data_IF_943982236982
#
_entry.id   IF_943982236982
#
_cell.length_a   1.000
_cell.length_b   1.000
_cell.length_c   1.000
_cell.angle_alpha   90.00
_cell.angle_beta   90.00
_cell.angle_gamma   90.00
#
_symmetry.space_group_name_H-M   'P 1'
#
loop_
_entity.id
_entity.type
_entity.pdbx_description
1 polymer ?
#
# COMPACT_ATOMS: atom_id res chain seq x y z
N UNK A 1 -14.34 30.38 4.79
CA UNK A 1 -13.19 30.72 4.69
C UNK A 1 -12.34 29.26 4.86
N UNK A 2 -12.14 28.12 4.14
CA UNK A 2 -11.62 26.98 4.75
C UNK A 2 -10.51 26.76 4.25
N UNK A 3 -9.71 27.00 4.44
CA UNK A 3 -7.97 27.28 3.74
C UNK A 3 -7.86 26.08 3.31
N UNK A 4 -7.84 25.79 2.19
CA UNK A 4 -7.35 24.06 1.70
C UNK A 4 -6.16 24.65 1.49
N UNK A 5 -5.31 24.06 2.71
CA UNK A 5 -3.67 23.63 1.97
C UNK A 5 -3.77 22.79 1.04
N UNK A 6 -3.31 23.23 -0.47
CA UNK A 6 -3.11 22.64 -1.30
C UNK A 6 -1.64 22.64 -1.50
N UNK A 7 -0.85 21.47 -0.68
CA UNK A 7 0.62 20.68 -0.94
C UNK A 7 0.33 19.47 -2.20
N UNK A 8 1.05 19.79 -2.59
CA UNK A 8 1.10 19.70 -4.25
C UNK A 8 1.87 18.32 -4.99
N UNK A 9 1.99 17.57 -3.92
CA UNK A 9 2.15 15.80 -4.06
C UNK A 9 1.23 14.90 -4.41
N UNK A 10 1.44 14.24 -5.76
CA UNK A 10 0.80 13.60 -5.80
C UNK A 10 -0.93 12.36 -5.24
N UNK A 11 -1.58 12.95 -5.38
CA UNK A 11 -2.63 12.30 -4.56
C UNK A 11 -2.84 11.19 -5.36
N UNK A 12 -2.97 10.17 -4.83
CA UNK A 12 -4.09 8.67 -4.90
C UNK A 12 -4.63 9.09 -5.45
N UNK A 13 -5.55 9.81 -5.43
CA UNK A 13 -7.07 10.33 -6.01
C UNK A 13 -6.75 10.81 -7.51
N UNK A 14 -5.66 11.39 -7.69
CA UNK A 14 -5.28 11.33 -9.39
C UNK A 14 -4.82 10.43 -9.66
N UNK A 15 -4.01 9.46 -9.47
CA UNK A 15 -3.39 8.21 -10.09
C UNK A 15 -4.49 7.34 -10.12
N UNK A 16 -5.86 7.35 -8.95
CA UNK A 16 -7.55 6.60 -9.53
C UNK A 16 -7.44 6.89 -10.72
N UNK A 17 -7.61 8.54 -11.11
CA UNK A 17 -8.15 9.29 -12.25
C UNK A 17 -6.93 8.50 -12.95
N UNK A 18 -6.17 8.53 -13.51
CA UNK A 18 -4.91 7.97 -14.44
C UNK A 18 -5.04 6.62 -14.52
N UNK A 19 -5.36 5.86 -13.97
CA UNK A 19 -5.47 3.91 -13.58
C UNK A 19 -6.22 4.19 -14.50
N UNK A 20 -7.68 4.39 -13.91
CA UNK A 20 -9.06 4.53 -14.39
C UNK A 20 -9.28 4.66 -16.40
N UNK A 21 -8.47 5.34 -16.23
CA UNK A 21 -8.09 6.09 -18.37
C UNK A 21 -7.03 4.99 -18.57
N UNK A 22 -5.94 4.52 -17.90
CA UNK A 22 -4.89 3.69 -18.43
C UNK A 22 -4.72 1.98 -18.43
N UNK A 23 -5.84 1.51 -17.17
CA UNK A 23 -6.01 -0.02 -16.83
C UNK A 23 -7.58 -0.58 -16.96
N UNK A 24 -6.93 -1.86 -17.87
CA UNK A 24 -8.18 -2.92 -17.68
C UNK A 24 -9.07 -2.73 -15.97
N UNK A 25 -10.32 -2.00 -16.66
CA UNK A 25 -11.51 -2.12 -15.59
C UNK A 25 -11.66 -3.82 -14.78
N UNK A 26 -11.26 -4.57 -15.41
CA UNK A 26 -11.29 -6.17 -14.65
C UNK A 26 -10.27 -6.33 -13.63
N UNK A 27 -9.23 -5.67 -13.51
CA UNK A 27 -8.22 -6.15 -12.49
C UNK A 27 -8.19 -5.31 -11.24
N UNK A 28 -9.25 -4.43 -11.15
CA UNK A 28 -9.44 -3.37 -10.31
C UNK A 28 -10.54 -4.01 -9.06
N UNK A 29 -11.20 -4.73 -9.27
CA UNK A 29 -12.35 -5.43 -8.31
C UNK A 29 -11.48 -6.58 -7.65
N UNK A 30 -10.22 -6.48 -7.55
CA UNK A 30 -9.78 -7.39 -6.63
C UNK A 30 -8.34 -6.57 -5.43
N UNK A 31 -8.07 -5.81 -6.30
CA UNK A 31 -7.03 -5.12 -5.86
C UNK A 31 -7.96 -3.82 -4.98
N UNK A 32 -9.21 -4.08 -5.01
CA UNK A 32 -10.18 -3.26 -4.04
C UNK A 32 -10.01 -2.95 -2.74
N UNK A 33 -9.80 -4.68 -2.30
CA UNK A 33 -9.44 -4.55 -0.54
C UNK A 33 -7.88 -3.48 -0.65
N UNK A 34 -6.92 -4.04 -1.13
CA UNK A 34 -5.97 -3.52 -1.03
C UNK A 34 -6.09 -1.47 -1.03
N UNK A 35 -6.80 -1.70 -1.83
CA UNK A 35 -6.95 0.10 -1.95
C UNK A 35 -7.43 0.72 -0.61
N UNK A 36 -8.46 0.29 -0.70
CA UNK A 36 -9.03 0.19 0.91
C UNK A 36 -8.37 0.36 1.93
N UNK A 37 -7.38 -0.83 2.07
CA UNK A 37 -6.24 -0.52 3.29
C UNK A 37 -5.30 0.41 3.17
N UNK A 38 -4.90 0.89 1.79
CA UNK A 38 -3.90 1.83 1.54
C UNK A 38 -4.53 3.31 1.89
N UNK A 39 -5.99 3.60 1.27
CA UNK A 39 -6.73 4.54 2.00
C UNK A 39 -6.60 4.83 3.48
N UNK A 40 -6.82 3.62 3.87
CA UNK A 40 -6.73 3.47 5.52
C UNK A 40 -5.70 3.57 5.92
N UNK A 41 -4.92 3.22 5.48
CA UNK A 41 -3.67 3.86 6.64
C UNK A 41 -2.97 5.60 6.13
N UNK A 42 -3.38 5.95 4.81
CA UNK A 42 -2.87 7.66 4.90
C UNK A 42 -4.14 7.82 5.56
N UNK A 43 -5.34 7.69 5.75
CA UNK A 43 -6.48 8.37 6.70
C UNK A 43 -5.93 8.45 8.70
N UNK A 44 -5.72 7.07 8.25
CA UNK A 44 -5.68 6.79 9.92
C UNK A 44 -4.02 7.39 10.42
N UNK A 45 -3.13 6.91 9.77
CA UNK A 45 -1.25 7.09 10.09
C UNK A 45 -0.95 8.06 9.01
N UNK A 46 -1.78 8.80 8.36
CA UNK A 46 -0.66 9.53 7.17
C UNK A 46 0.61 8.91 6.10
N UNK A 47 0.36 7.83 6.03
CA UNK A 47 1.20 6.99 5.34
C UNK A 47 0.82 7.35 3.94
N UNK A 48 1.55 7.59 2.73
CA UNK A 48 1.48 8.19 1.37
C UNK A 48 2.15 6.16 1.07
N UNK A 49 1.21 5.97 -0.06
CA UNK A 49 2.18 4.90 -0.89
C UNK A 49 2.39 5.03 -2.22
N UNK A 50 3.42 4.36 -2.63
CA UNK A 50 3.51 4.12 -4.31
C UNK A 50 4.14 2.81 -4.66
N UNK A 51 4.01 3.14 -6.07
CA UNK A 51 4.40 1.66 -6.72
C UNK A 51 5.86 1.78 -6.66
N UNK A 52 7.01 0.53 -6.64
CA UNK A 52 8.65 1.07 -6.31
C UNK A 52 8.72 0.68 -8.21
N UNK A 53 9.63 1.21 -8.73
CA UNK A 53 10.41 1.11 -10.15
C UNK A 53 11.70 1.06 -9.56
N UNK A 54 11.90 -0.01 -10.64
CA UNK A 54 13.59 -0.03 -10.49
C UNK A 54 14.72 0.86 -10.76
N UNK A 55 15.51 1.44 -10.15
CA UNK A 55 16.41 2.61 -10.02
C UNK A 55 15.88 3.71 -9.04
N UNK A 56 15.00 3.85 -8.54
CA UNK A 56 14.10 4.69 -7.61
C UNK A 56 14.84 4.38 -5.87
N UNK A 57 14.90 5.80 -5.47
CA UNK A 57 15.04 5.67 -4.15
C UNK A 57 14.48 5.28 -3.29
N UNK A 58 14.23 4.80 -2.08
CA UNK A 58 12.84 4.61 -1.52
C UNK A 58 12.58 5.72 -0.19
N UNK A 59 11.86 7.00 -0.60
CA UNK A 59 11.58 7.85 0.64
C UNK A 59 11.37 7.46 2.08
N UNK A 60 11.43 8.05 2.90
CA UNK A 60 11.55 7.50 4.31
C UNK A 60 9.22 7.99 4.58
N UNK A 61 8.91 7.32 5.41
CA UNK A 61 7.59 7.46 5.27
C UNK A 61 6.36 7.64 4.29
N UNK A 62 6.93 6.77 2.78
CA UNK A 62 6.63 5.96 2.44
C UNK A 62 6.33 4.77 2.26
N UNK A 63 5.08 3.72 1.85
CA UNK A 63 5.00 2.54 1.65
C UNK A 63 4.83 2.14 -0.12
N UNK A 64 5.79 1.44 -0.24
CA UNK A 64 6.42 0.77 -1.55
C UNK A 64 5.97 -0.55 -1.61
N UNK A 65 4.69 -0.67 -2.86
CA UNK A 65 5.02 -1.79 -3.15
C UNK A 65 5.72 -2.04 -4.90
N UNK A 66 5.43 -3.65 -5.29
CA UNK A 66 5.68 -3.83 -6.55
C UNK A 66 5.00 -3.58 -7.50
N UNK A 67 4.63 -3.35 -8.55
CA UNK A 67 3.46 -3.72 -9.12
C UNK A 67 2.89 -5.14 -10.01
N UNK A 68 4.28 -6.10 -10.15
CA UNK A 68 4.00 -7.50 -10.60
C UNK A 68 3.13 -8.16 -9.40
N UNK A 69 3.47 -7.60 -7.95
CA UNK A 69 3.11 -7.99 -7.00
C UNK A 69 1.49 -8.00 -7.22
N UNK A 70 0.78 -7.00 -7.44
CA UNK A 70 -0.42 -5.79 -7.20
C UNK A 70 -0.98 -7.10 -8.40
N UNK A 71 -0.17 -7.28 -9.37
CA UNK A 71 -0.87 -7.53 -11.28
C UNK A 71 -0.98 -9.17 -10.73
N UNK A 72 0.07 -9.99 -9.88
CA UNK A 72 0.05 -11.94 -9.65
C UNK A 72 -0.63 -12.01 -8.26
N UNK A 73 -0.66 -11.19 -7.44
CA UNK A 73 -1.24 -11.43 -6.44
C UNK A 73 -2.55 -11.67 -6.27
N UNK A 74 -3.33 -11.30 -7.04
CA UNK A 74 -4.97 -11.66 -7.25
C UNK A 74 -5.11 -12.64 -8.04
N UNK A 75 -6.67 -13.75 -8.26
CA UNK A 75 -6.49 -14.20 -8.91
C UNK A 75 -7.91 -13.45 -9.88
N UNK A 76 -8.63 -14.14 -11.03
CA UNK A 76 -9.85 -13.88 -11.90
C UNK A 76 -10.97 -13.54 -11.05
N UNK A 77 -10.90 -14.34 -10.12
CA UNK A 77 -12.07 -14.40 -9.04
C UNK A 77 -11.81 -13.14 -8.11
N UNK A 78 -10.62 -12.44 -7.94
CA UNK A 78 -10.61 -11.04 -7.03
C UNK A 78 -9.97 -11.81 -5.94
N UNK A 79 -9.54 -12.96 -5.60
CA UNK A 79 -9.34 -13.51 -4.46
C UNK A 79 -7.54 -13.53 -4.47
N UNK A 80 -7.01 -13.13 -3.33
CA UNK A 80 -5.63 -13.01 -2.88
C UNK A 80 -4.70 -14.59 -3.15
N UNK A 81 -3.88 -14.74 -4.04
CA UNK A 81 -3.42 -16.04 -3.84
C UNK A 81 -2.05 -16.44 -3.44
N UNK A 82 -0.94 -15.28 -3.27
CA UNK A 82 -0.26 -14.58 -2.72
C UNK A 82 -0.12 -13.55 -1.58
N UNK A 83 0.86 -13.86 -0.50
CA UNK A 83 1.02 -12.43 -0.05
C UNK A 83 1.85 -11.33 -0.41
N UNK A 84 0.99 -10.27 -0.17
CA UNK A 84 1.60 -8.63 -1.51
C UNK A 84 2.81 -8.09 0.25
N UNK A 85 4.20 -7.84 -0.70
CA UNK A 85 5.03 -7.04 -0.04
C UNK A 85 4.79 -5.64 -0.27
N UNK A 86 5.05 -5.28 0.97
CA UNK A 86 5.29 -3.66 0.93
C UNK A 86 6.40 -3.28 2.07
N UNK A 87 7.04 -2.58 1.43
CA UNK A 87 8.65 -2.02 1.93
C UNK A 87 8.11 -0.41 2.82
N UNK A 88 8.34 0.13 3.95
CA UNK A 88 8.39 1.23 4.32
C UNK A 88 9.53 1.52 5.34
N UNK A 89 9.84 2.84 4.84
CA UNK A 89 11.74 3.22 5.96
C UNK A 89 10.07 3.94 6.95
N UNK A 90 10.05 3.65 8.12
CA UNK A 90 9.67 4.13 9.19
C UNK A 90 9.82 3.98 10.66
N UNK A 91 9.90 4.51 11.50
CA UNK A 91 10.66 4.12 13.10
C UNK A 91 9.56 3.33 13.86
N UNK A 92 8.15 4.06 13.22
CA UNK A 92 7.24 3.15 14.23
C UNK A 92 6.70 2.21 13.09
N UNK A 93 7.23 1.71 12.16
CA UNK A 93 6.39 0.91 11.36
C UNK A 93 6.01 -0.63 12.19
N UNK A 94 6.52 -1.36 13.03
CA UNK A 94 6.30 -2.21 13.93
C UNK A 94 4.73 -2.01 14.06
N UNK A 95 4.43 -1.01 14.71
CA UNK A 95 2.74 -0.61 14.62
C UNK A 95 1.97 -0.78 13.96
N UNK A 96 2.71 -0.65 12.39
CA UNK A 96 1.83 -0.70 11.14
C UNK A 96 1.15 -2.19 11.54
N UNK A 97 1.27 -2.79 11.77
CA UNK A 97 1.06 -4.57 11.67
C UNK A 97 -0.07 -4.57 12.40
N UNK A 98 -0.38 -4.19 13.87
CA UNK A 98 -1.66 -3.94 14.44
C UNK A 98 -2.50 -3.26 13.79
N UNK A 99 -1.97 -1.86 13.14
CA UNK A 99 -2.69 -0.88 12.34
C UNK A 99 -3.39 -1.82 11.33
N UNK A 100 -2.94 -2.62 10.43
CA UNK A 100 -3.35 -3.35 9.18
C UNK A 100 -3.94 -4.48 9.21
N UNK A 101 -3.89 -5.34 10.75
CA UNK A 101 -4.69 -5.93 11.50
C UNK A 101 -6.33 -5.36 11.71
N UNK A 102 -6.05 -4.55 12.62
CA UNK A 102 -7.36 -3.94 12.98
C UNK A 102 -8.49 -3.24 11.51
N UNK A 103 -7.71 -2.94 11.06
CA UNK A 103 -8.32 -3.30 9.41
C UNK A 103 -9.49 -3.73 8.89
N UNK A 104 -8.96 -5.13 9.31
CA UNK A 104 -9.68 -7.23 9.26
C UNK A 104 -10.28 -7.34 7.91
N UNK A 105 -9.25 -6.43 6.67
CA UNK A 105 -9.06 -7.17 5.39
C UNK A 105 -7.82 -7.79 5.03
N UNK A 106 -6.75 -7.69 5.54
CA UNK A 106 -5.28 -8.09 5.71
C UNK A 106 -5.18 -9.00 6.71
N UNK A 107 -4.32 -9.99 6.79
CA UNK A 107 -3.44 -10.15 7.91
C UNK A 107 -1.96 -9.61 7.51
N UNK A 108 -1.70 -8.63 8.51
CA UNK A 108 -0.07 -8.47 8.04
C UNK A 108 0.97 -9.42 9.14
N UNK A 109 1.94 -9.77 8.67
CA UNK A 109 3.36 -10.12 9.30
C UNK A 109 4.40 -9.45 8.84
N UNK A 110 4.90 -8.93 10.20
CA UNK A 110 6.35 -8.40 9.88
C UNK A 110 7.37 -9.45 9.41
N UNK A 111 8.14 -9.38 8.04
CA UNK A 111 9.01 -10.36 7.63
C UNK A 111 10.29 -9.81 7.77
N UNK A 112 10.73 -8.57 7.43
CA UNK A 112 12.01 -8.06 7.88
C UNK A 112 11.91 -6.84 8.77
N UNK A 113 12.78 -6.37 9.76
CA UNK A 113 12.93 -5.02 10.22
C UNK A 113 14.22 -4.62 10.71
N UNK A 114 14.66 -3.43 9.58
CA UNK A 114 16.53 -3.06 9.92
C UNK A 114 16.19 -1.75 11.03
N UNK A 115 16.58 -2.05 11.82
CA UNK A 115 16.55 -1.41 13.20
C UNK A 115 17.77 0.05 13.24
N UNK A 116 18.54 0.16 12.19
CA UNK A 116 19.75 0.89 11.74
C UNK A 116 19.09 2.00 10.72
N UNK A 117 17.89 1.88 9.84
CA UNK A 117 17.49 2.04 8.55
C UNK A 117 16.17 2.50 8.83
N UNK A 118 15.39 1.59 9.94
CA UNK A 118 13.81 1.63 10.37
C UNK A 118 13.31 1.38 8.68
N UNK A 119 13.83 0.15 8.03
CA UNK A 119 13.14 0.24 7.03
C UNK A 119 12.51 -1.70 7.74
N UNK A 120 10.95 -1.69 7.09
CA UNK A 120 10.31 -2.96 7.14
C UNK A 120 9.72 -3.35 6.09
N UNK A 121 9.97 -4.58 6.22
CA UNK A 121 9.15 -5.47 5.04
C UNK A 121 8.12 -6.18 5.59
N UNK A 122 6.62 -5.97 5.16
CA UNK A 122 5.56 -6.12 5.98
C UNK A 122 5.05 -7.38 4.75
N UNK A 123 4.59 -7.74 5.21
CA UNK A 123 3.26 -9.14 4.16
C UNK A 123 1.88 -9.13 4.37
N UNK A 124 1.25 -8.94 3.87
CA UNK A 124 -0.25 -8.72 3.69
C UNK A 124 -0.48 -10.17 3.02
N UNK A 125 -1.45 -10.67 4.03
CA UNK A 125 -2.01 -12.23 3.94
C UNK A 125 -3.38 -11.90 3.57
N UNK A 126 -4.26 -13.01 3.16
CA UNK A 126 -5.87 -12.53 2.75
C UNK A 126 -6.41 -13.41 4.50
N UNK A 127 -7.10 -12.65 4.73
CA UNK A 127 -7.80 -13.08 6.09
C UNK A 127 -8.78 -14.52 5.61
N UNK A 128 -8.38 -15.47 6.13
CA UNK A 128 -9.13 -16.50 6.19
C UNK A 128 -10.81 -16.45 6.28
#
# INVERSE_FOLDING_TARGET
MLSVARRKGGNLEMKLHELNSQANKTKLVGAEKLYNLLVYLYDAEGIESRLFDEGMEAEAGILYMLDEQIEYGFDESHKQVAPLSMLIQLERAPELIDVINQHGFFVAEMKEWNLDTHQAHILVHPVK
#
